data_IF_030662921863
#
_entry.id   IF_030662921863
#
_cell.length_a   1.000
_cell.length_b   1.000
_cell.length_c   1.000
_cell.angle_alpha   90.00
_cell.angle_beta   90.00
_cell.angle_gamma   90.00
#
_symmetry.space_group_name_H-M   'P 1'
#
loop_
_entity.id
_entity.type
_entity.pdbx_description
1 polymer ?
#
# COMPACT_ATOMS: atom_id res chain seq x y z
N UNK A 1 -1.64 -35.15 -5.05
CA UNK A 1 -1.44 -35.58 -6.67
C UNK A 1 0.24 -35.65 -6.48
N UNK A 2 0.68 -33.90 -5.83
CA UNK A 2 2.01 -33.46 -6.45
C UNK A 2 3.32 -34.45 -5.64
N UNK A 3 2.98 -34.64 -4.11
CA UNK A 3 3.44 -35.71 -3.04
C UNK A 3 3.74 -36.94 -3.68
N UNK A 4 3.14 -37.48 -4.19
CA UNK A 4 3.03 -38.86 -5.28
C UNK A 4 3.53 -39.22 -6.06
N UNK A 5 3.37 -38.25 -7.08
CA UNK A 5 3.44 -38.52 -8.73
C UNK A 5 4.11 -37.55 -9.35
N UNK A 6 4.73 -36.32 -8.42
CA UNK A 6 5.71 -35.08 -9.11
C UNK A 6 6.45 -34.91 -8.02
N UNK A 7 6.93 -35.72 -6.89
CA UNK A 7 8.17 -35.76 -6.11
C UNK A 7 9.67 -35.31 -7.17
N UNK A 8 9.82 -35.93 -7.78
CA UNK A 8 10.96 -35.64 -8.51
C UNK A 8 11.46 -34.02 -9.18
N UNK A 9 10.13 -33.79 -9.63
CA UNK A 9 10.06 -32.28 -9.96
C UNK A 9 10.52 -31.38 -8.91
N UNK A 10 10.54 -31.45 -8.01
CA UNK A 10 10.55 -30.38 -6.87
C UNK A 10 11.29 -31.04 -5.44
N UNK A 11 12.24 -31.53 -6.02
CA UNK A 11 13.39 -32.21 -5.46
C UNK A 11 14.38 -30.89 -4.67
N UNK A 12 14.55 -29.54 -5.53
CA UNK A 12 15.26 -28.75 -4.34
C UNK A 12 14.46 -27.89 -3.84
N UNK A 13 13.02 -27.93 -3.95
CA UNK A 13 12.25 -27.56 -2.96
C UNK A 13 12.28 -27.76 -1.54
N UNK A 14 12.52 -29.60 -1.63
CA UNK A 14 12.47 -30.24 -0.37
C UNK A 14 13.73 -30.25 0.44
N UNK A 15 15.12 -30.24 -0.65
CA UNK A 15 16.14 -30.11 0.24
C UNK A 15 16.26 -29.04 1.18
N UNK A 16 15.86 -28.02 0.78
CA UNK A 16 15.38 -26.76 1.86
C UNK A 16 15.46 -26.87 3.40
N UNK A 17 14.31 -28.15 3.30
CA UNK A 17 14.03 -28.41 5.00
C UNK A 17 14.27 -29.83 5.71
N UNK A 18 15.66 -30.57 4.96
CA UNK A 18 15.83 -31.72 5.06
C UNK A 18 17.07 -32.06 5.87
N UNK A 19 17.48 -31.36 7.04
CA UNK A 19 18.55 -31.84 7.81
C UNK A 19 18.14 -33.09 9.10
N UNK A 20 16.76 -33.21 9.10
CA UNK A 20 16.04 -34.76 9.93
C UNK A 20 14.64 -34.76 9.15
N UNK A 21 14.75 -36.08 9.00
CA UNK A 21 13.86 -37.49 8.29
C UNK A 21 12.82 -36.84 7.41
N UNK A 22 13.15 -37.19 6.45
CA UNK A 22 12.60 -36.29 4.61
C UNK A 22 11.09 -37.36 4.38
N UNK A 23 10.44 -37.97 5.51
CA UNK A 23 9.59 -38.83 4.27
C UNK A 23 8.06 -38.42 4.84
N UNK A 24 7.93 -37.71 5.95
CA UNK A 24 6.39 -37.88 6.72
C UNK A 24 5.91 -36.62 6.67
N UNK A 25 6.10 -35.39 5.95
CA UNK A 25 6.18 -34.41 6.34
C UNK A 25 6.40 -33.67 5.31
N UNK A 26 6.10 -34.03 3.79
CA UNK A 26 5.65 -33.41 2.59
C UNK A 26 4.56 -32.27 2.01
N UNK A 27 3.29 -33.63 2.54
CA UNK A 27 2.29 -32.23 2.34
C UNK A 27 2.18 -31.26 3.19
N UNK A 28 2.81 -31.39 4.15
CA UNK A 28 3.08 -29.92 5.35
C UNK A 28 3.53 -29.08 4.46
N UNK A 29 4.51 -29.57 4.17
CA UNK A 29 5.35 -28.26 3.11
C UNK A 29 4.59 -27.58 2.02
N UNK A 30 4.27 -28.59 1.26
CA UNK A 30 3.26 -28.47 0.18
C UNK A 30 2.06 -27.64 0.14
N UNK A 31 1.05 -27.77 2.14
CA UNK A 31 0.43 -26.91 2.23
C UNK A 31 0.68 -25.64 2.92
N UNK A 32 1.46 -25.11 3.59
CA UNK A 32 2.72 -24.33 3.88
C UNK A 32 2.67 -23.51 2.66
N UNK A 33 3.19 -23.70 1.39
CA UNK A 33 3.48 -23.00 0.31
C UNK A 33 2.19 -22.81 -0.23
N UNK A 34 1.01 -23.75 -0.39
CA UNK A 34 -0.04 -22.92 -1.13
C UNK A 34 -0.38 -21.87 -0.45
N UNK A 35 -0.35 -22.18 0.97
CA UNK A 35 -1.14 -21.23 2.16
C UNK A 35 0.12 -19.66 1.79
N UNK A 36 1.15 -19.43 1.49
CA UNK A 36 1.90 -18.60 1.41
C UNK A 36 1.38 -17.90 -0.39
N UNK A 37 1.71 -18.87 -1.11
CA UNK A 37 1.17 -18.29 -2.56
C UNK A 37 -0.24 -17.47 -2.84
N UNK A 38 -0.86 -18.38 -1.81
CA UNK A 38 -2.70 -17.70 -1.62
C UNK A 38 -2.67 -16.41 -0.88
N UNK A 39 -1.58 -16.02 -0.18
CA UNK A 39 -1.60 -15.12 0.74
C UNK A 39 -0.96 -14.05 -0.39
N UNK A 40 0.17 -14.08 -0.96
CA UNK A 40 0.78 -13.47 -2.10
C UNK A 40 -0.10 -13.23 -3.54
N UNK A 41 -0.63 -14.19 -3.91
CA UNK A 41 -1.73 -13.47 -4.80
C UNK A 41 -3.27 -12.64 -4.22
N UNK A 42 -3.25 -12.54 -2.97
CA UNK A 42 -4.53 -11.60 -2.43
C UNK A 42 -3.87 -10.27 -2.50
N UNK A 43 -2.21 -10.44 -1.98
CA UNK A 43 -1.24 -8.97 -2.08
C UNK A 43 -1.41 -8.72 -3.38
N UNK A 44 -1.03 -9.38 -4.34
CA UNK A 44 -0.61 -8.92 -5.59
C UNK A 44 -2.29 -8.11 -6.29
N UNK A 45 -3.18 -8.83 -5.79
CA UNK A 45 -4.61 -8.61 -6.68
C UNK A 45 -5.10 -7.02 -6.15
N UNK A 46 -4.79 -7.03 -4.87
CA UNK A 46 -4.95 -5.48 -3.97
C UNK A 46 -3.88 -4.68 -4.28
N UNK A 47 -2.79 -4.79 -4.52
CA UNK A 47 -1.66 -3.82 -5.55
C UNK A 47 -2.20 -3.69 -6.81
N UNK A 48 -2.33 -4.23 -7.45
CA UNK A 48 -2.96 -3.47 -9.11
C UNK A 48 -4.14 -3.25 -8.98
N UNK A 49 -5.18 -3.39 -8.45
CA UNK A 49 -6.25 -3.07 -8.42
C UNK A 49 -6.06 -1.31 -8.19
N UNK A 50 -5.60 -1.35 -6.61
CA UNK A 50 -4.75 0.06 -6.49
C UNK A 50 -3.94 0.81 -7.26
N UNK A 51 -3.09 -0.08 -7.88
CA UNK A 51 -2.54 0.77 -8.72
C UNK A 51 -3.17 1.26 -10.32
N UNK A 52 -4.08 0.71 -10.73
CA UNK A 52 -5.21 1.11 -11.58
C UNK A 52 -6.11 2.27 -10.66
N UNK A 53 -6.42 2.02 -10.05
CA UNK A 53 -7.46 2.85 -9.71
C UNK A 53 -6.48 4.70 -9.13
N UNK A 54 -4.88 4.69 -8.66
CA UNK A 54 -4.37 5.58 -8.57
C UNK A 54 -3.39 6.12 -10.27
N UNK A 55 -3.27 4.91 -11.30
CA UNK A 55 -3.14 5.70 -12.27
C UNK A 55 -4.59 6.67 -13.09
N UNK A 56 -5.61 5.98 -12.80
CA UNK A 56 -7.06 6.47 -13.35
C UNK A 56 -7.24 8.08 -12.19
N UNK A 57 -6.68 8.29 -11.72
CA UNK A 57 -7.24 9.26 -10.45
C UNK A 57 -5.95 10.45 -11.21
N UNK A 58 -4.87 9.91 -11.12
CA UNK A 58 -3.65 11.07 -11.59
C UNK A 58 -4.23 11.25 -13.31
N UNK A 59 -5.06 10.86 -13.98
CA UNK A 59 -5.76 11.18 -15.19
C UNK A 59 -6.73 12.65 -14.84
N UNK A 60 -6.99 12.35 -14.20
CA UNK A 60 -8.41 13.44 -13.48
C UNK A 60 -7.42 14.49 -12.46
N UNK A 61 -6.40 14.43 -12.01
CA UNK A 61 -5.86 15.32 -11.13
C UNK A 61 -5.40 16.75 -12.14
N UNK A 62 -5.26 17.50 -11.45
CA UNK A 62 -4.75 18.90 -12.44
C UNK A 62 -3.65 19.53 -11.48
N UNK A 63 -3.92 19.40 -9.84
CA UNK A 63 -2.80 20.41 -9.21
C UNK A 63 -1.64 19.23 -9.07
N UNK A 64 -0.29 20.21 -9.92
CA UNK A 64 0.88 19.67 -9.04
C UNK A 64 1.46 19.12 -8.47
N UNK A 65 1.35 19.12 -7.35
CA UNK A 65 1.72 18.98 -5.83
C UNK A 65 1.01 18.11 -5.04
N UNK A 66 -0.27 17.81 -5.86
CA UNK A 66 -1.02 16.16 -5.79
C UNK A 66 -0.58 15.04 -6.75
N UNK A 67 0.01 15.90 -8.08
CA UNK A 67 0.88 14.55 -8.54
C UNK A 67 2.23 14.19 -7.61
N UNK A 68 2.76 15.09 -7.59
CA UNK A 68 4.07 15.05 -6.81
C UNK A 68 3.53 13.49 -5.54
N UNK A 69 2.85 13.88 -4.46
CA UNK A 69 2.44 12.79 -3.69
C UNK A 69 1.39 11.56 -4.09
N UNK A 70 0.76 11.46 -5.19
CA UNK A 70 0.68 10.86 -6.19
C UNK A 70 1.59 9.69 -6.33
N UNK A 71 2.51 10.22 -7.40
CA UNK A 71 3.82 9.92 -7.77
C UNK A 71 4.30 8.59 -6.54
N UNK A 72 4.69 9.34 -5.76
CA UNK A 72 5.53 8.76 -4.49
C UNK A 72 4.31 7.70 -3.73
N UNK A 73 3.18 7.93 -3.64
CA UNK A 73 2.37 6.79 -2.99
C UNK A 73 2.41 5.55 -4.28
N UNK A 74 2.21 5.49 -5.66
CA UNK A 74 2.61 4.76 -6.40
C UNK A 74 3.88 3.74 -6.56
N UNK A 75 4.70 4.88 -6.41
CA UNK A 75 5.72 4.13 -6.05
C UNK A 75 5.86 3.41 -4.51
N UNK A 76 5.65 3.76 -3.42
CA UNK A 76 5.25 3.03 -2.44
C UNK A 76 4.16 1.98 -2.60
N UNK A 77 3.26 1.77 -3.17
CA UNK A 77 2.39 0.56 -3.57
C UNK A 77 3.16 -0.41 -4.04
N UNK A 78 4.02 0.08 -5.11
CA UNK A 78 4.70 -0.99 -5.83
C UNK A 78 6.27 -1.35 -5.48
N UNK A 79 6.51 -0.69 -3.83
CA UNK A 79 7.39 -1.24 -2.94
C UNK A 79 6.96 -1.85 -1.60
N UNK A 80 5.84 -2.15 -1.50
CA UNK A 80 5.02 -2.83 -0.29
C UNK A 80 5.20 -4.39 -0.39
N UNK A 81 5.89 -4.70 0.56
CA UNK A 81 5.92 -6.38 0.59
C UNK A 81 5.09 -7.48 1.11
N UNK A 82 4.35 -6.47 1.90
CA UNK A 82 2.85 -6.81 3.39
C UNK A 82 1.52 -6.16 3.00
N UNK A 83 0.91 -7.28 2.79
CA UNK A 83 -0.71 -6.70 2.83
C UNK A 83 -1.15 -5.37 3.79
N UNK A 84 0.10 -5.32 5.41
CA UNK A 84 -0.59 -4.66 6.03
C UNK A 84 0.46 -2.81 5.31
N UNK A 85 1.39 -3.00 4.48
CA UNK A 85 1.89 -1.44 4.04
C UNK A 85 1.28 -1.42 3.06
N UNK A 86 0.45 -2.35 2.21
CA UNK A 86 -0.44 -1.58 1.26
C UNK A 86 -1.49 -1.22 1.74
N UNK A 87 -1.83 -1.67 2.87
CA UNK A 87 -2.50 -0.94 3.57
C UNK A 87 -2.95 0.42 4.72
N UNK A 88 -1.54 0.55 4.68
CA UNK A 88 -0.84 1.74 5.28
C UNK A 88 -0.85 2.49 4.27
N UNK A 89 -0.44 2.54 2.85
CA UNK A 89 -0.28 3.35 1.67
C UNK A 89 -1.73 3.70 1.33
N UNK A 90 -2.58 2.96 1.34
CA UNK A 90 -4.06 3.05 0.97
C UNK A 90 -4.85 4.09 2.24
N UNK A 91 -4.39 3.68 3.38
CA UNK A 91 -4.65 5.11 4.19
C UNK A 91 -4.05 6.26 4.04
N UNK A 92 -3.10 6.40 3.56
CA UNK A 92 -2.53 7.44 3.45
C UNK A 92 -3.26 8.20 2.63
N UNK A 93 -3.31 7.64 1.05
CA UNK A 93 -3.83 7.64 -0.08
C UNK A 93 -5.68 8.18 0.45
N UNK A 94 -6.24 7.29 1.08
CA UNK A 94 -7.20 7.80 1.91
C UNK A 94 -7.52 9.77 2.22
N UNK A 95 -6.26 9.59 3.03
CA UNK A 95 -6.63 10.42 3.88
C UNK A 95 -6.26 11.86 2.97
N UNK A 96 -5.51 12.16 1.96
CA UNK A 96 -5.46 13.47 1.52
C UNK A 96 -5.58 13.54 0.10
N UNK A 97 -6.27 12.38 -0.08
CA UNK A 97 -7.71 12.49 -1.71
C UNK A 97 -9.06 12.05 -1.23
N UNK A 98 -9.47 13.34 -0.56
CA UNK A 98 -11.32 13.12 -0.76
C UNK A 98 -11.78 13.46 -1.62
N UNK A 99 -11.88 12.36 -2.57
CA UNK A 99 -12.59 12.49 -3.69
C UNK A 99 -13.99 11.68 -3.24
N UNK A 100 -14.98 12.39 -3.53
CA UNK A 100 -16.34 11.45 -3.07
C UNK A 100 -17.34 11.40 -4.51
N UNK A 101 -16.55 11.43 -5.43
CA UNK A 101 -17.21 11.01 -6.75
C UNK A 101 -16.57 9.45 -6.80
N UNK A 102 -15.50 9.35 -6.04
CA UNK A 102 -15.08 7.61 -6.48
C UNK A 102 -14.96 6.93 -5.22
N UNK A 103 -15.80 7.55 -4.13
CA UNK A 103 -16.04 6.32 -3.10
C UNK A 103 -16.60 5.11 -3.67
N UNK A 104 -17.53 5.07 -4.74
CA UNK A 104 -18.31 4.26 -5.66
C UNK A 104 -17.21 3.13 -6.11
N UNK A 105 -15.89 3.65 -6.89
CA UNK A 105 -14.90 2.89 -7.06
C UNK A 105 -13.98 2.53 -6.34
N UNK A 106 -13.90 2.53 -5.29
CA UNK A 106 -12.58 2.13 -4.53
C UNK A 106 -13.21 0.86 -3.32
N UNK A 107 -11.88 -0.31 -3.47
CA UNK A 107 -12.59 -1.10 -2.75
C UNK A 107 -12.58 -1.02 -1.63
N UNK A 108 -12.40 -0.20 -0.37
CA UNK A 108 -12.43 0.29 1.12
C UNK A 108 -13.13 1.09 1.23
N UNK A 109 -14.11 1.19 1.99
CA UNK A 109 -14.92 2.33 2.96
C UNK A 109 -13.96 3.41 3.87
N UNK A 110 -14.31 4.53 3.16
CA UNK A 110 -13.40 5.33 4.40
C UNK A 110 -13.77 5.20 6.21
N UNK A 111 -12.75 5.19 6.71
CA UNK A 111 -12.99 5.92 8.24
C UNK A 111 -13.18 7.46 7.90
N UNK A 112 -14.16 7.73 8.10
CA UNK A 112 -14.10 9.40 8.99
C UNK A 112 -13.21 9.77 10.16
N UNK A 113 -12.17 10.29 10.10
CA UNK A 113 -11.14 10.87 10.70
C UNK A 113 -11.73 12.21 11.40
N UNK A 114 -11.49 12.84 12.22
CA UNK A 114 -11.32 14.24 12.50
C UNK A 114 -10.58 14.70 11.25
N UNK A 115 -9.71 14.48 11.38
CA UNK A 115 -8.62 15.13 10.22
C UNK A 115 -9.56 15.06 9.03
N UNK A 116 -9.81 14.51 8.51
CA UNK A 116 -10.77 14.27 7.02
C UNK A 116 -12.10 15.39 7.61
N UNK A 117 -12.72 15.49 8.11
CA UNK A 117 -13.78 16.41 8.71
C UNK A 117 -12.66 17.77 8.77
N UNK A 118 -11.95 17.82 9.47
CA UNK A 118 -11.27 19.52 9.28
C UNK A 118 -10.45 19.82 8.37
N UNK A 119 -10.19 19.13 7.45
CA UNK A 119 -9.82 18.91 5.88
C UNK A 119 -10.83 19.28 4.89
N UNK A 120 -11.97 19.13 5.24
CA UNK A 120 -13.54 19.07 4.20
C UNK A 120 -13.84 20.32 4.41
N UNK A 121 -13.92 20.69 5.99
CA UNK A 121 -14.25 22.01 6.69
C UNK A 121 -13.38 23.49 6.52
N UNK A 122 -12.22 23.65 5.37
CA UNK A 122 -11.73 24.10 5.10
C UNK A 122 -10.60 24.52 6.24
N UNK A 123 -9.92 24.13 7.58
CA UNK A 123 -9.28 23.82 8.17
C UNK A 123 -7.92 23.55 7.57
N UNK A 124 -7.53 23.02 6.37
CA UNK A 124 -6.30 22.27 6.02
C UNK A 124 -6.15 23.96 5.48
N UNK A 125 -6.58 24.54 4.56
CA UNK A 125 -5.96 25.76 3.99
C UNK A 125 -5.16 26.99 5.30
N UNK A 126 -6.13 26.98 6.76
CA UNK A 126 -6.34 27.92 7.82
C UNK A 126 -4.73 27.22 8.30
N UNK A 127 -4.43 26.02 8.60
CA UNK A 127 -3.35 25.13 9.10
C UNK A 127 -1.94 25.52 8.10
N UNK A 128 -1.94 25.37 6.55
CA UNK A 128 -0.91 25.97 5.80
C UNK A 128 -0.67 26.96 5.91
N UNK A 129 -1.25 28.31 6.21
CA UNK A 129 -0.97 29.53 6.01
C UNK A 129 -0.15 29.78 7.65
N UNK A 130 -0.95 29.04 8.80
CA UNK A 130 0.15 28.99 9.76
C UNK A 130 0.98 28.21 10.32
N UNK A 131 1.26 27.31 8.94
CA UNK A 131 2.59 26.50 9.03
C UNK A 131 3.83 27.53 7.81
N UNK A 132 3.54 28.10 7.27
CA UNK A 132 4.23 29.00 6.13
C UNK A 132 4.54 30.28 6.91
N UNK A 133 3.67 31.03 7.88
CA UNK A 133 3.96 32.20 8.81
C UNK A 133 5.35 31.46 9.80
N UNK A 134 4.68 30.31 10.53
CA UNK A 134 5.62 29.84 11.41
C UNK A 134 6.98 29.87 10.48
N UNK A 135 7.57 29.35 9.65
CA UNK A 135 8.82 29.23 8.86
C UNK A 135 8.96 30.58 8.70
N UNK A 136 8.57 31.42 8.10
CA UNK A 136 8.91 32.93 7.91
C UNK A 136 9.44 33.55 9.10
N UNK A 137 8.75 33.03 10.33
CA UNK A 137 9.26 33.50 12.02
C UNK A 137 10.66 33.07 12.30
N UNK A 138 10.58 31.51 11.98
CA UNK A 138 12.13 31.06 12.51
C UNK A 138 13.36 31.50 11.46
N UNK A 139 13.14 31.96 10.46
CA UNK A 139 13.54 32.53 9.42
C UNK A 139 15.06 33.81 10.07
N UNK A 140 16.39 33.34 10.77
CA UNK A 140 17.18 33.85 11.44
C UNK A 140 17.10 35.34 10.58
N UNK A 141 17.41 36.54 11.23
CA UNK A 141 17.50 38.19 11.06
C UNK A 141 19.04 37.74 10.70
N UNK A 142 19.40 37.49 8.93
CA UNK A 142 20.64 38.06 8.48
C UNK A 142 20.48 38.91 8.42
N UNK A 143 21.11 40.07 8.64
CA UNK A 143 22.02 41.82 7.96
C UNK A 143 20.87 42.65 8.72
N UNK A 144 21.99 43.25 9.87
CA UNK A 144 21.74 44.78 10.20
C UNK A 144 22.70 45.19 10.32
#
# INVERSE_FOLDING_TARGET
>A
FIAMYRKEQCRSLFEINTDKEPETKWHKVLWVIQGLDTQWLLVRKRKLLLLGYYYSYSKRESQPANRFLLESLIKSVKAAETERQVDDVDSKFSLHFPDELLQCERPTKRRLSQYSICTRSGLREIAIKFAEQSLENDAPEQMA
#
